data_IF_454499695651
#
_entry.id   IF_454499695651
#
_cell.length_a   1.000
_cell.length_b   1.000
_cell.length_c   1.000
_cell.angle_alpha   90.00
_cell.angle_beta   90.00
_cell.angle_gamma   90.00
#
_symmetry.space_group_name_H-M   'P 1'
#
loop_
_entity.id
_entity.type
_entity.pdbx_description
1 polymer ?
#
# COMPACT_ATOMS: atom_id res chain seq x y z
N UNK A 1 8.90 9.19 19.56
CA UNK A 1 7.94 8.22 20.60
C UNK A 1 6.66 8.11 19.81
N UNK A 2 6.32 6.82 18.99
CA UNK A 2 4.93 7.29 18.49
C UNK A 2 3.75 6.73 19.30
N UNK A 3 2.85 8.18 18.74
CA UNK A 3 1.72 7.83 19.46
C UNK A 3 0.52 7.21 18.48
N UNK A 4 0.50 5.71 19.40
CA UNK A 4 -0.66 4.62 18.39
C UNK A 4 -1.89 4.59 19.61
N UNK A 5 -3.11 4.93 19.41
CA UNK A 5 -4.10 4.66 20.50
C UNK A 5 -5.38 3.86 19.62
N UNK A 6 -5.96 3.38 21.11
CA UNK A 6 -7.52 2.46 20.41
C UNK A 6 -8.42 3.43 19.80
N UNK A 7 -9.43 3.41 19.21
CA UNK A 7 -10.28 4.08 18.87
C UNK A 7 -11.58 3.26 18.68
N UNK A 8 -12.94 3.97 18.30
CA UNK A 8 -14.29 3.48 18.65
C UNK A 8 -14.52 3.44 16.87
N UNK A 9 -13.87 2.22 16.27
CA UNK A 9 -14.25 1.68 14.81
C UNK A 9 -15.80 2.08 14.65
N UNK A 10 -16.36 2.03 13.17
CA UNK A 10 -17.83 1.68 13.01
C UNK A 10 -16.89 0.51 11.97
N UNK A 11 -17.58 -0.84 11.96
CA UNK A 11 -17.47 -1.77 11.39
C UNK A 11 -18.45 -2.48 10.48
N UNK A 12 -18.35 -3.57 10.02
CA UNK A 12 -19.62 -4.30 9.52
C UNK A 12 -19.97 -5.24 10.72
N UNK A 13 -21.77 -5.29 10.67
CA UNK A 13 -22.34 -5.99 11.04
C UNK A 13 -21.60 -7.39 10.63
N UNK A 14 -21.90 -8.25 11.50
CA UNK A 14 -21.29 -10.08 11.04
C UNK A 14 -21.77 -10.43 10.41
N UNK A 15 -23.37 -10.63 9.78
CA UNK A 15 -23.56 -10.94 8.38
C UNK A 15 -23.01 -10.41 6.97
N UNK A 16 -22.74 -8.95 7.37
CA UNK A 16 -22.34 -8.24 6.64
C UNK A 16 -20.41 -8.35 6.37
N UNK A 17 -19.84 -9.11 7.31
CA UNK A 17 -18.37 -9.57 6.97
C UNK A 17 -17.63 -9.49 5.62
N UNK A 18 -18.05 -10.27 4.36
CA UNK A 18 -17.55 -10.43 4.05
C UNK A 18 -18.36 -9.82 2.85
N UNK A 19 -19.11 -8.71 2.94
CA UNK A 19 -20.10 -7.99 1.63
C UNK A 19 -19.83 -6.34 2.11
N UNK A 20 -19.05 -6.03 2.34
CA UNK A 20 -18.35 -4.79 2.80
C UNK A 20 -17.42 -4.22 2.68
N UNK A 21 -16.14 -4.84 2.92
CA UNK A 21 -14.94 -5.04 2.45
C UNK A 21 -14.53 -4.92 1.25
N UNK A 22 -13.61 -4.06 0.60
CA UNK A 22 -13.39 -4.17 -1.14
C UNK A 22 -12.18 -3.22 -0.80
N UNK A 23 -11.16 -4.39 -1.85
CA UNK A 23 -9.68 -3.77 -2.38
C UNK A 23 -9.82 -2.04 -2.47
N UNK A 24 -8.75 -1.62 -2.16
CA UNK A 24 -8.33 -0.33 -1.99
C UNK A 24 -8.66 0.33 -3.43
N UNK A 25 -9.19 1.56 -3.38
CA UNK A 25 -9.71 1.94 -4.34
C UNK A 25 -8.39 2.41 -5.69
N UNK A 26 -7.44 2.73 -5.65
CA UNK A 26 -6.36 2.58 -6.47
C UNK A 26 -5.65 1.61 -7.18
N UNK A 27 -6.47 0.04 -6.55
CA UNK A 27 -6.22 -1.16 -7.54
C UNK A 27 -6.55 -1.60 -8.88
N UNK A 28 -7.82 -0.63 -8.90
CA UNK A 28 -8.52 -0.64 -10.27
C UNK A 28 -9.15 0.45 -10.94
N UNK A 29 -9.92 0.12 -12.25
CA UNK A 29 -10.96 1.41 -12.69
C UNK A 29 -11.68 1.23 -11.99
N UNK A 30 -13.06 2.17 -12.03
CA UNK A 30 -14.11 2.46 -12.37
C UNK A 30 -15.25 1.51 -13.19
N UNK A 31 -14.78 0.72 -14.27
CA UNK A 31 -15.47 -0.21 -14.95
C UNK A 31 -15.61 -1.25 -14.26
N UNK A 32 -14.37 -0.96 -13.88
CA UNK A 32 -14.10 -2.97 -13.13
C UNK A 32 -14.53 -3.12 -11.75
N UNK A 33 -14.29 -1.59 -11.08
CA UNK A 33 -15.41 -1.68 -9.80
C UNK A 33 -16.76 -1.83 -10.14
N UNK A 34 -17.12 -1.68 -11.16
CA UNK A 34 -18.79 -1.46 -11.34
C UNK A 34 -18.86 -2.74 -11.56
N UNK A 35 -18.39 -3.28 -12.37
CA UNK A 35 -18.43 -5.15 -12.79
C UNK A 35 -18.59 -5.44 -11.46
N UNK A 36 -17.43 -5.52 -10.29
CA UNK A 36 -17.22 -6.41 -9.21
C UNK A 36 -18.34 -5.84 -8.34
N UNK A 37 -19.08 -4.60 -8.44
CA UNK A 37 -20.25 -4.58 -6.99
C UNK A 37 -21.90 -4.74 -7.91
N UNK A 38 -21.61 -5.25 -8.97
CA UNK A 38 -23.16 -5.65 -9.84
C UNK A 38 -23.76 -5.94 -9.09
N UNK A 39 -23.74 -7.30 -8.08
CA UNK A 39 -24.63 -7.77 -7.49
C UNK A 39 -24.40 -7.82 -5.86
N UNK A 40 -23.91 -6.65 -5.56
CA UNK A 40 -23.25 -6.51 -3.81
C UNK A 40 -23.72 -5.11 -3.66
N UNK A 41 -24.73 -4.77 -3.18
CA UNK A 41 -25.21 -3.06 -2.88
C UNK A 41 -24.59 -2.98 -1.52
N UNK A 42 -24.11 -3.62 -0.86
CA UNK A 42 -22.79 -3.39 0.39
C UNK A 42 -21.66 -3.29 0.16
N UNK A 43 -21.07 -3.72 -0.75
CA UNK A 43 -19.50 -3.19 -1.30
C UNK A 43 -18.89 -1.89 -0.94
N UNK A 44 -17.81 -1.83 -0.54
CA UNK A 44 -17.50 -0.55 0.32
C UNK A 44 -16.52 0.30 -0.94
N UNK A 45 -16.67 -0.17 -2.14
CA UNK A 45 -16.54 0.23 -3.41
C UNK A 45 -17.70 1.56 -3.89
N UNK A 46 -18.82 1.34 -3.58
CA UNK A 46 -19.98 2.44 -3.40
C UNK A 46 -19.39 3.70 -2.73
N UNK A 47 -18.67 3.75 -2.17
CA UNK A 47 -18.01 4.80 -1.06
C UNK A 47 -16.79 5.06 -1.43
N UNK A 48 -15.48 4.31 -1.57
CA UNK A 48 -14.46 4.55 -1.97
C UNK A 48 -13.94 5.00 -3.63
N UNK A 49 -15.31 4.23 -4.60
CA UNK A 49 -15.08 5.05 -5.86
C UNK A 49 -16.63 4.94 -6.11
N UNK A 50 -17.53 5.98 -5.52
CA UNK A 50 -18.69 6.56 -5.64
C UNK A 50 -19.24 6.65 -6.99
N UNK A 51 -18.41 7.10 -7.69
CA UNK A 51 -18.19 7.86 -9.40
C UNK A 51 -19.55 6.25 -10.28
N UNK A 52 -18.66 4.83 -9.39
CA UNK A 52 -19.90 4.22 -10.26
C UNK A 52 -21.39 4.39 -10.20
N UNK A 53 -22.13 4.65 -9.04
CA UNK A 53 -23.26 5.15 -8.67
C UNK A 53 -23.73 6.10 -9.40
N UNK A 54 -22.99 6.91 -10.32
CA UNK A 54 -23.52 7.97 -10.74
C UNK A 54 -23.34 7.93 -12.67
N UNK A 55 -24.34 8.49 -13.28
CA UNK A 55 -24.39 8.55 -14.94
C UNK A 55 -22.67 8.25 -15.57
N UNK A 56 -22.69 7.73 -16.74
CA UNK A 56 -21.64 7.48 -16.72
C UNK A 56 -21.22 8.86 -17.69
N UNK A 57 -19.78 8.92 -17.48
CA UNK A 57 -19.24 10.18 -17.82
C UNK A 57 -18.97 11.67 -16.76
N UNK A 58 -19.37 11.16 -15.84
CA UNK A 58 -19.39 11.61 -14.58
C UNK A 58 -17.87 11.79 -14.10
N UNK A 59 -17.85 13.24 -14.34
CA UNK A 59 -16.01 13.54 -13.88
C UNK A 59 -15.70 13.26 -12.18
N UNK A 60 -14.95 12.03 -12.43
CA UNK A 60 -14.71 11.29 -10.50
C UNK A 60 -14.18 11.98 -9.93
N UNK A 61 -13.72 13.41 -10.05
CA UNK A 61 -13.32 14.24 -9.15
C UNK A 61 -14.24 15.45 -8.99
N UNK A 62 -15.56 15.34 -9.75
CA UNK A 62 -16.69 16.23 -9.12
C UNK A 62 -17.46 15.85 -7.73
N UNK A 63 -17.91 17.23 -7.19
CA UNK A 63 -18.50 17.29 -5.69
C UNK A 63 -19.97 16.24 -5.71
N UNK A 64 -20.32 15.79 -6.63
CA UNK A 64 -21.19 15.03 -6.21
C UNK A 64 -20.67 13.75 -6.32
N UNK A 65 -19.13 13.20 -6.93
CA UNK A 65 -19.03 12.10 -6.30
C UNK A 65 -18.82 11.98 -4.73
N UNK A 66 -18.39 13.07 -4.11
CA UNK A 66 -17.76 13.06 -2.61
C UNK A 66 -18.55 12.85 -1.94
N UNK A 67 -19.84 13.76 -2.61
CA UNK A 67 -21.57 13.42 -1.90
C UNK A 67 -21.99 12.46 -1.73
N UNK A 68 -21.78 11.76 -2.88
CA UNK A 68 -22.27 10.33 -3.05
C UNK A 68 -22.00 9.16 -2.16
N UNK A 69 -20.20 9.03 -2.11
CA UNK A 69 -19.61 8.78 -1.51
C UNK A 69 -20.14 9.09 0.49
N UNK A 70 -20.23 9.88 0.68
CA UNK A 70 -20.78 10.30 1.97
C UNK A 70 -22.38 9.87 2.09
N UNK A 71 -22.96 10.10 1.40
CA UNK A 71 -24.85 9.39 1.00
C UNK A 71 -24.48 7.90 1.41
N UNK A 72 -23.32 7.65 1.07
CA UNK A 72 -23.38 5.51 1.23
C UNK A 72 -22.96 5.42 2.19
N UNK A 73 -21.96 5.88 2.68
CA UNK A 73 -21.60 5.47 4.11
C UNK A 73 -22.50 5.80 5.12
N UNK A 74 -23.39 6.91 5.34
CA UNK A 74 -24.14 7.34 5.92
C UNK A 74 -25.66 6.42 6.10
N UNK A 75 -25.75 5.69 4.75
CA UNK A 75 -26.48 4.84 4.71
C UNK A 75 -26.63 3.46 5.19
N UNK A 76 -24.98 3.10 5.06
CA UNK A 76 -24.45 1.92 5.86
C UNK A 76 -24.59 2.08 7.01
N UNK A 77 -24.91 3.23 7.88
CA UNK A 77 -24.62 3.31 9.21
C UNK A 77 -25.61 3.37 9.27
N UNK A 78 -26.85 3.93 8.76
CA UNK A 78 -28.46 4.21 9.31
C UNK A 78 -28.81 2.62 9.36
N UNK A 79 -28.87 2.16 8.53
CA UNK A 79 -29.37 0.65 7.88
C UNK A 79 -28.65 -0.32 9.22
N UNK A 80 -27.81 -0.26 10.00
CA UNK A 80 -26.97 -0.83 10.71
C UNK A 80 -26.21 -1.77 9.89
N UNK A 81 -25.97 -1.49 8.58
CA UNK A 81 -24.82 -2.62 8.32
C UNK A 81 -23.70 -2.56 8.60
N UNK A 82 -23.29 -1.27 8.72
CA UNK A 82 -21.93 -0.86 9.94
C UNK A 82 -22.61 -0.50 11.36
N UNK A 83 -22.06 -1.25 12.32
CA UNK A 83 -21.84 -0.46 13.77
C UNK A 83 -20.32 -0.25 14.14
N UNK A 84 -20.90 0.82 15.09
CA UNK A 84 -20.31 1.54 16.05
C UNK A 84 -19.77 0.72 17.21
N UNK A 85 -18.34 0.42 17.63
CA UNK A 85 -17.80 -0.17 19.09
C UNK A 85 -18.35 0.60 20.14
N UNK A 86 -18.59 0.26 20.86
CA UNK A 86 -18.97 0.85 22.69
C UNK A 86 -18.01 2.01 23.13
N UNK A 87 -16.97 1.57 22.84
CA UNK A 87 -15.57 1.87 23.46
C UNK A 87 -14.33 2.06 22.92
N UNK A 88 -13.35 2.80 23.09
CA UNK A 88 -11.75 2.60 22.13
C UNK A 88 -11.42 1.08 22.67
N UNK A 89 -11.08 0.71 21.38
CA UNK A 89 -10.31 -1.00 21.20
C UNK A 89 -9.14 -0.50 19.82
N UNK A 90 -8.40 -1.76 20.41
CA UNK A 90 -7.37 -1.79 19.24
C UNK A 90 -7.96 -3.12 18.46
N UNK A 91 -7.57 -3.56 17.37
CA UNK A 91 -8.59 -4.43 16.59
C UNK A 91 -6.81 -5.45 16.18
N UNK A 92 -7.04 -6.76 16.28
CA UNK A 92 -5.82 -7.77 15.70
C UNK A 92 -6.69 -7.38 13.79
N UNK A 93 -5.67 -7.55 13.25
CA UNK A 93 -6.39 -7.92 11.48
C UNK A 93 -4.79 -8.61 11.13
N UNK A 94 -5.12 -10.08 11.04
CA UNK A 94 -4.60 -11.30 10.20
C UNK A 94 -5.29 -11.37 8.76
N UNK A 95 -4.17 -11.63 8.04
CA UNK A 95 -4.60 -11.62 6.67
C UNK A 95 -3.70 -12.65 6.17
N UNK A 96 -3.70 -13.68 5.96
CA UNK A 96 -3.61 -15.62 5.05
C UNK A 96 -3.83 -15.40 3.46
N UNK A 97 -2.45 -15.70 3.09
CA UNK A 97 -2.20 -15.47 1.61
C UNK A 97 -1.15 -16.83 1.00
N UNK A 98 -1.64 -17.64 0.39
CA UNK A 98 -0.72 -18.74 -0.26
C UNK A 98 0.33 -19.31 0.96
N UNK A 99 -0.82 -19.46 2.41
CA UNK A 99 -0.41 -20.25 3.35
C UNK A 99 0.64 -19.45 4.14
N UNK A 100 0.92 -18.02 4.19
CA UNK A 100 2.07 -17.10 4.48
C UNK A 100 0.80 -16.39 5.47
N UNK A 101 1.31 -16.36 6.63
CA UNK A 101 0.41 -15.33 7.71
C UNK A 101 1.31 -13.95 7.81
N UNK A 102 0.03 -12.84 8.02
CA UNK A 102 0.60 -11.50 8.00
C UNK A 102 -0.46 -10.92 9.18
N UNK A 103 0.12 -10.18 10.49
CA UNK A 103 -0.63 -9.90 11.72
C UNK A 103 -0.29 -8.41 11.98
N UNK A 104 -1.15 -8.07 12.16
CA UNK A 104 -1.14 -6.10 12.34
C UNK A 104 -2.06 -6.22 13.41
N UNK A 105 -2.02 -4.35 13.96
CA UNK A 105 -2.93 -4.14 15.48
C UNK A 105 -3.37 -3.03 14.34
N UNK A 106 -4.56 -3.07 14.49
CA UNK A 106 -5.44 -1.50 14.00
C UNK A 106 -5.59 -0.40 15.08
N UNK A 107 -5.19 0.61 14.62
CA UNK A 107 -5.02 1.80 15.62
C UNK A 107 -5.54 3.02 15.20
N UNK A 108 -5.19 4.02 15.86
CA UNK A 108 -5.33 5.68 15.08
C UNK A 108 -3.64 6.04 15.54
N UNK A 109 -3.36 6.40 14.38
CA UNK A 109 -1.76 7.28 14.45
C UNK A 109 -1.58 8.74 14.52
N UNK A 110 -1.41 9.44 15.16
CA UNK A 110 -0.71 10.94 15.21
C UNK A 110 -0.09 11.29 14.00
N UNK A 111 -1.38 12.53 13.50
CA UNK A 111 -1.12 13.57 12.47
C UNK A 111 0.55 14.45 13.08
N UNK A 112 0.06 14.77 14.35
CA UNK A 112 1.78 15.29 14.59
C UNK A 112 2.79 13.86 14.58
N UNK A 113 2.73 12.84 14.75
CA UNK A 113 3.74 11.88 14.48
C UNK A 113 4.84 12.02 12.98
N UNK A 114 3.01 12.54 12.01
CA UNK A 114 3.95 12.29 10.52
C UNK A 114 4.50 13.77 10.59
N UNK A 115 4.39 14.95 10.95
CA UNK A 115 4.81 15.99 10.78
C UNK A 115 6.11 16.09 11.48
N UNK A 116 6.17 15.60 12.63
CA UNK A 116 7.37 15.47 13.52
C UNK A 116 8.70 14.56 12.33
N UNK A 117 8.02 13.54 11.53
CA UNK A 117 8.49 12.94 11.29
C UNK A 117 9.17 11.48 11.96
N UNK A 118 8.15 10.99 12.90
CA UNK A 118 8.24 9.83 13.66
C UNK A 118 7.86 8.77 12.86
N UNK A 119 6.91 9.18 11.88
CA UNK A 119 6.11 8.28 11.03
C UNK A 119 6.98 8.77 9.30
N UNK A 120 7.90 7.76 9.01
CA UNK A 120 8.43 8.12 8.11
C UNK A 120 8.07 7.69 6.72
N UNK A 121 8.69 8.31 5.75
CA UNK A 121 8.10 8.12 4.33
C UNK A 121 9.31 8.09 3.36
N UNK A 122 8.90 7.35 2.10
CA UNK A 122 9.82 6.76 1.39
C UNK A 122 9.50 7.05 0.14
N UNK A 123 8.46 7.64 -0.35
CA UNK A 123 7.70 7.99 -1.33
C UNK A 123 6.98 9.30 -1.61
N UNK A 124 6.95 9.77 -2.54
CA UNK A 124 6.64 11.78 -2.40
C UNK A 124 4.99 11.25 -3.16
N UNK A 125 3.94 11.97 -2.51
CA UNK A 125 2.67 12.12 -3.22
C UNK A 125 2.51 12.70 -4.29
N UNK A 126 1.56 12.65 -5.06
CA UNK A 126 1.04 13.13 -6.43
C UNK A 126 0.53 14.41 -5.82
N UNK A 127 -0.10 15.62 -6.41
CA UNK A 127 -0.62 16.29 -5.94
C UNK A 127 -2.13 16.53 -6.25
N UNK A 128 -2.54 15.78 -7.43
CA UNK A 128 -3.59 15.57 -7.99
C UNK A 128 -4.47 14.41 -6.93
N UNK A 129 -3.49 13.17 -6.69
CA UNK A 129 -4.47 12.46 -6.03
C UNK A 129 -4.40 12.35 -4.43
N UNK A 130 -3.49 13.36 -3.99
CA UNK A 130 -3.71 13.64 -2.42
C UNK A 130 -5.14 14.79 -2.49
N UNK A 131 -5.26 16.08 -3.64
CA UNK A 131 -6.17 16.18 -3.42
C UNK A 131 -7.61 15.47 -3.49
N UNK A 132 -7.17 14.74 -4.21
CA UNK A 132 -8.87 13.56 -4.33
C UNK A 132 -9.23 13.23 -3.11
N UNK A 133 -8.22 12.69 -2.62
CA UNK A 133 -7.87 11.85 -1.45
C UNK A 133 -8.45 12.80 0.21
N UNK A 134 -8.09 14.43 0.14
CA UNK A 134 -8.26 15.16 0.93
C UNK A 134 -9.91 15.21 0.72
N UNK A 135 -10.58 15.83 -0.04
CA UNK A 135 -11.78 15.97 -0.68
C UNK A 135 -12.95 14.94 -0.20
N UNK A 136 -12.25 13.76 -0.48
CA UNK A 136 -12.88 12.05 -0.01
C UNK A 136 -12.96 12.22 1.33
N UNK A 137 -11.85 12.10 2.12
CA UNK A 137 -11.97 12.28 3.67
C UNK A 137 -12.95 13.16 4.19
N UNK A 138 -12.33 14.68 3.92
CA UNK A 138 -13.39 15.95 4.71
C UNK A 138 -14.73 15.71 4.55
N UNK A 139 -15.24 15.22 2.85
CA UNK A 139 -16.56 14.96 2.50
C UNK A 139 -17.36 14.30 3.51
N UNK A 140 -16.55 12.99 3.15
CA UNK A 140 -16.97 11.66 4.55
C UNK A 140 -17.19 11.91 5.97
N UNK A 141 -16.14 12.42 6.44
CA UNK A 141 -16.14 13.33 7.41
C UNK A 141 -14.84 11.90 8.43
N UNK A 142 -14.62 10.80 7.64
CA UNK A 142 -13.71 9.86 8.17
C UNK A 142 -12.75 9.32 7.21
N UNK A 143 -12.02 8.09 8.13
CA UNK A 143 -10.64 7.55 7.31
C UNK A 143 -11.67 6.28 6.91
N UNK A 144 -11.82 6.05 5.60
CA UNK A 144 -12.90 5.20 5.13
C UNK A 144 -11.80 3.91 4.22
N UNK A 145 -9.99 3.77 4.56
CA UNK A 145 -9.37 2.81 4.49
C UNK A 145 -7.67 2.96 5.57
N UNK A 146 -7.64 2.04 5.95
CA UNK A 146 -6.46 1.85 6.40
C UNK A 146 -5.09 2.22 5.87
N UNK A 147 -4.32 3.32 6.69
CA UNK A 147 -2.74 3.14 5.86
C UNK A 147 -2.13 1.88 6.53
N UNK A 148 -1.13 1.45 5.41
CA UNK A 148 -0.47 0.17 6.08
C UNK A 148 0.75 1.03 6.91
N UNK A 149 1.18 0.80 7.91
CA UNK A 149 2.30 1.17 8.66
C UNK A 149 2.63 -0.41 9.06
N UNK A 150 4.43 0.10 9.11
CA UNK A 150 5.07 -0.96 9.85
C UNK A 150 6.29 -0.16 10.66
N UNK A 151 6.83 -1.50 11.67
CA UNK A 151 7.77 -1.00 13.02
C UNK A 151 8.53 -1.94 13.23
N UNK A 152 9.68 -1.48 13.61
CA UNK A 152 11.04 -2.66 14.10
C UNK A 152 9.83 -3.31 14.95
N UNK A 153 10.16 -4.66 15.30
CA UNK A 153 9.36 -5.82 16.26
C UNK A 153 10.03 -5.20 17.22
N UNK A 154 8.78 -5.52 18.14
CA UNK A 154 8.54 -5.20 19.51
C UNK A 154 7.81 -6.41 20.34
N UNK A 155 8.81 -7.31 20.82
CA UNK A 155 8.68 -9.20 21.61
C UNK A 155 7.00 -9.02 22.40
N UNK A 156 6.94 -7.67 23.09
CA UNK A 156 5.86 -7.48 24.29
C UNK A 156 4.69 -7.45 23.24
N UNK A 157 4.43 -6.43 22.25
CA UNK A 157 3.86 -6.43 21.67
C UNK A 157 3.20 -7.63 20.80
N UNK A 158 4.12 -8.03 20.35
CA UNK A 158 3.72 -9.57 19.33
C UNK A 158 3.55 -10.56 20.42
N UNK A 159 3.98 -10.47 21.45
CA UNK A 159 3.46 -11.94 23.03
C UNK A 159 1.99 -11.54 23.39
N UNK A 160 1.78 -10.11 23.39
CA UNK A 160 0.03 -9.89 23.85
C UNK A 160 -0.75 -9.95 22.87
N UNK A 161 -0.36 -9.58 21.59
CA UNK A 161 -1.44 -9.98 20.61
C UNK A 161 -1.22 -11.41 20.09
N UNK A 162 -0.15 -12.22 19.60
CA UNK A 162 -0.31 -13.44 20.06
C UNK A 162 -1.15 -13.97 21.17
N UNK A 163 -1.06 -13.98 22.00
CA UNK A 163 -1.82 -14.50 23.12
C UNK A 163 -3.36 -13.95 23.55
N UNK A 164 -3.70 -12.84 22.77
CA UNK A 164 -5.42 -12.95 22.71
C UNK A 164 -5.74 -13.27 21.88
N UNK A 165 -5.23 -13.19 20.88
CA UNK A 165 -5.55 -13.81 19.19
C UNK A 165 -6.00 -15.68 19.67
N UNK A 166 -5.23 -16.10 20.68
CA UNK A 166 -5.09 -17.61 20.92
C UNK A 166 -6.09 -17.54 21.62
N UNK A 167 -6.46 -16.71 22.61
CA UNK A 167 -7.65 -16.92 24.08
C UNK A 167 -8.96 -16.38 23.78
N UNK A 168 -8.92 -15.81 22.54
CA UNK A 168 -10.15 -15.42 22.30
C UNK A 168 -11.29 -15.55 20.87
N UNK A 169 -12.52 -15.76 20.74
CA UNK A 169 -12.89 -15.70 18.98
C UNK A 169 -12.67 -14.44 18.33
N UNK A 170 -12.38 -14.67 17.13
CA UNK A 170 -12.50 -13.76 16.34
C UNK A 170 -14.04 -13.52 16.15
N UNK A 171 -14.00 -11.95 15.38
CA UNK A 171 -15.37 -11.06 15.48
C UNK A 171 -15.68 -11.65 14.00
N UNK A 172 -14.50 -11.74 13.38
CA UNK A 172 -14.30 -12.20 11.53
C UNK A 172 -13.73 -13.03 10.99
N UNK A 173 -13.64 -13.93 10.46
CA UNK A 173 -13.53 -14.72 9.78
C UNK A 173 -14.17 -15.02 8.44
N UNK A 174 -13.54 -14.78 7.25
CA UNK A 174 -13.75 -14.61 5.87
C UNK A 174 -12.75 -14.57 4.62
N UNK A 175 -13.29 -14.82 3.52
CA UNK A 175 -12.29 -15.03 2.45
C UNK A 175 -12.57 -13.46 1.58
N UNK A 176 -11.63 -13.10 1.12
CA UNK A 176 -12.18 -12.46 -0.21
C UNK A 176 -11.12 -12.09 -1.27
N UNK A 177 -11.08 -12.29 -2.46
CA UNK A 177 -10.01 -12.31 -3.30
C UNK A 177 -9.01 -12.98 -3.32
N UNK A 178 -9.15 -14.56 -2.55
CA UNK A 178 -8.17 -15.78 -2.14
C UNK A 178 -7.56 -15.55 -0.74
N UNK A 179 -7.73 -14.36 -0.31
CA UNK A 179 -6.64 -14.03 1.06
C UNK A 179 -8.06 -14.32 2.83
N UNK A 180 -7.52 -15.61 3.18
CA UNK A 180 -8.46 -15.25 4.07
C UNK A 180 -7.98 -14.20 5.06
N UNK A 181 -9.03 -13.56 5.86
CA UNK A 181 -9.47 -11.84 6.87
C UNK A 181 -9.56 -12.60 8.11
N UNK A 182 -8.88 -12.22 8.94
CA UNK A 182 -9.36 -12.97 10.75
C UNK A 182 -9.41 -11.32 11.44
N UNK A 183 -10.28 -11.19 12.62
CA UNK A 183 -10.49 -9.70 12.80
C UNK A 183 -10.67 -10.21 14.36
N UNK A 184 -9.70 -9.86 15.27
CA UNK A 184 -10.28 -9.82 16.64
C UNK A 184 -10.47 -8.42 17.56
N UNK A 185 -11.14 -7.88 18.20
CA UNK A 185 -11.27 -6.88 18.90
C UNK A 185 -10.63 -7.15 20.47
N UNK A 186 -9.61 -6.19 20.76
CA UNK A 186 -8.83 -6.03 22.02
C UNK A 186 -9.81 -4.48 22.68
N UNK A 187 -10.52 -5.30 23.87
CA UNK A 187 -11.57 -4.21 24.69
C UNK A 187 -10.74 -4.06 25.78
N UNK A 188 -10.00 -5.32 26.27
CA UNK A 188 -9.44 -4.44 28.04
C UNK A 188 -8.35 -3.80 28.22
N UNK A 189 -8.66 -3.13 29.35
CA UNK A 189 -8.59 -1.67 29.26
C UNK A 189 -6.54 -1.67 29.43
N UNK A 190 -6.26 -2.99 30.28
CA UNK A 190 -4.94 -3.17 30.71
C UNK A 190 -4.13 -3.63 29.52
N UNK A 191 -4.33 -4.38 28.71
CA UNK A 191 -4.14 -4.81 27.68
C UNK A 191 -3.97 -3.63 26.55
N UNK A 192 -5.18 -2.83 26.64
CA UNK A 192 -4.74 -1.49 25.38
C UNK A 192 -4.08 -0.70 26.05
N UNK A 193 -3.96 -0.73 27.60
CA UNK A 193 -2.85 0.60 28.09
C UNK A 193 -1.36 -0.28 27.76
N UNK A 194 -1.25 -1.53 27.84
CA UNK A 194 0.24 -2.30 27.59
C UNK A 194 0.49 -1.81 26.20
N UNK A 195 -0.30 -2.50 25.05
CA UNK A 195 0.17 -1.77 23.48
C UNK A 195 0.02 -0.60 23.70
N UNK A 196 -0.29 0.88 23.86
CA UNK A 196 -0.20 2.14 23.62
C UNK A 196 1.11 2.52 24.47
N UNK A 197 1.53 1.37 25.44
CA UNK A 197 3.07 2.22 26.77
C UNK A 197 3.78 1.67 25.65
N UNK A 198 3.90 0.26 24.98
CA UNK A 198 4.94 -0.34 24.02
C UNK A 198 4.94 0.36 22.92
N UNK A 199 4.24 0.87 22.15
CA UNK A 199 4.28 1.92 21.01
C UNK A 199 4.88 3.02 21.58
N UNK A 200 4.47 3.84 22.67
CA UNK A 200 5.16 4.95 22.65
C UNK A 200 6.81 4.92 23.14
N UNK A 201 7.07 3.30 23.23
CA UNK A 201 8.89 3.49 23.16
C UNK A 201 9.33 3.08 21.53
N UNK A 202 8.54 2.75 20.45
CA UNK A 202 9.20 2.76 19.41
C UNK A 202 9.12 4.17 18.83
N UNK A 203 10.66 4.02 18.16
CA UNK A 203 11.19 5.38 17.85
C UNK A 203 10.43 5.77 16.63
N UNK A 204 10.04 5.29 15.65
CA UNK A 204 9.95 5.44 14.73
C UNK A 204 8.61 4.55 13.67
N UNK A 205 7.73 4.39 13.22
CA UNK A 205 6.58 4.10 12.24
C UNK A 205 7.34 4.26 10.71
N UNK A 206 7.15 3.69 10.04
CA UNK A 206 7.26 3.61 8.20
C UNK A 206 5.76 3.65 7.53
N UNK A 207 5.64 4.18 6.61
CA UNK A 207 4.93 3.99 5.79
C UNK A 207 4.85 2.85 4.97
N UNK A 208 4.50 1.74 4.87
CA UNK A 208 4.48 0.52 3.89
C UNK A 208 3.86 0.61 2.47
N UNK A 209 2.67 1.37 2.86
CA UNK A 209 1.43 1.14 1.32
C UNK A 209 0.81 2.50 2.04
N UNK A 210 -0.14 3.58 1.07
CA UNK A 210 -1.07 4.55 1.84
C UNK A 210 -0.17 5.79 1.58
N UNK A 211 0.64 6.00 0.81
CA UNK A 211 1.05 7.36 1.15
C UNK A 211 0.11 8.81 0.97
N UNK A 212 -0.76 8.79 -0.23
CA UNK A 212 -1.65 9.29 -0.57
C UNK A 212 -2.38 9.46 0.90
N UNK A 213 -3.16 8.44 1.31
CA UNK A 213 -4.19 8.68 2.63
C UNK A 213 -3.42 8.73 3.68
N UNK A 214 -2.57 8.74 3.78
CA UNK A 214 -1.66 9.39 5.05
C UNK A 214 -1.60 10.95 5.04
N UNK A 215 -1.14 11.37 3.65
CA UNK A 215 -0.60 12.74 3.27
C UNK A 215 -2.35 13.58 3.68
N UNK A 216 -3.01 12.70 2.94
CA UNK A 216 -4.37 13.22 2.73
C UNK A 216 -5.05 13.75 4.09
N UNK A 217 -5.00 12.66 5.11
CA UNK A 217 -5.62 12.40 6.71
C UNK A 217 -4.55 13.96 7.33
N UNK A 218 -3.61 13.90 7.30
CA UNK A 218 -2.85 15.24 8.08
C UNK A 218 -3.13 16.07 7.58
N UNK A 219 -3.30 16.47 6.08
CA UNK A 219 -4.29 17.76 5.82
C UNK A 219 -5.49 18.00 5.96
N UNK A 220 -6.49 16.73 6.16
CA UNK A 220 -8.04 17.24 6.51
C UNK A 220 -7.57 17.89 8.00
N UNK A 221 -7.12 17.15 9.14
CA UNK A 221 -6.77 16.79 10.59
C UNK A 221 -6.15 19.13 10.85
N UNK A 222 -5.08 18.97 9.74
CA UNK A 222 -4.45 20.44 10.10
C UNK A 222 -5.59 21.67 9.68
N UNK A 223 -6.39 20.79 8.79
CA UNK A 223 -7.80 22.13 8.25
C UNK A 223 -8.85 22.08 9.28
N UNK A 224 -9.05 21.24 9.81
CA UNK A 224 -9.82 20.98 11.57
C UNK A 224 -9.33 21.78 12.30
N UNK A 225 -8.25 21.76 12.72
CA UNK A 225 -7.39 22.67 13.88
C UNK A 225 -7.30 23.96 13.02
N UNK A 226 -7.06 24.76 12.11
CA UNK A 226 -7.14 25.70 11.88
C UNK A 226 -8.22 26.46 12.05
N UNK A 227 -9.89 25.27 11.74
CA UNK A 227 -11.47 24.93 12.01
C UNK A 227 -11.66 25.90 13.53
N UNK A 228 -10.83 24.98 14.02
CA UNK A 228 -10.99 24.35 15.84
C UNK A 228 -9.78 25.33 16.47
N UNK A 229 -9.39 26.62 16.47
CA UNK A 229 -8.26 26.88 17.28
C UNK A 229 -8.12 26.47 18.49
N UNK A 230 -8.95 26.12 19.41
CA UNK A 230 -9.14 25.68 20.71
C UNK A 230 -8.72 23.99 20.76
N UNK A 231 -8.46 23.61 20.11
CA UNK A 231 -8.44 22.10 19.71
C UNK A 231 -7.69 21.28 21.15
N UNK A 232 -7.76 20.38 21.64
CA UNK A 232 -6.66 20.37 22.89
C UNK A 232 -6.23 18.94 22.09
N UNK A 233 -5.78 18.27 21.14
CA UNK A 233 -4.84 17.55 20.47
C UNK A 233 -5.46 16.02 20.90
N UNK A 234 -6.94 15.87 21.51
CA UNK A 234 -7.28 14.34 22.18
C UNK A 234 -8.70 14.15 20.57
N UNK A 235 -8.89 15.31 19.86
CA UNK A 235 -10.07 15.13 18.95
C UNK A 235 -9.23 13.96 17.88
N UNK A 236 -10.72 13.23 17.49
CA UNK A 236 -10.46 12.50 16.34
C UNK A 236 -9.55 12.83 15.23
N UNK A 237 -10.23 14.19 15.04
CA UNK A 237 -9.20 14.44 13.90
C UNK A 237 -7.63 15.09 13.63
N UNK A 238 -6.47 14.54 14.97
CA UNK A 238 -5.59 14.49 15.16
C UNK A 238 -5.31 13.38 15.19
N UNK A 239 -5.83 12.46 14.45
CA UNK A 239 -5.39 10.90 14.37
C UNK A 239 -5.91 10.20 12.82
N UNK A 240 -5.13 9.47 12.74
CA UNK A 240 -5.44 8.66 11.12
C UNK A 240 -5.54 7.28 11.17
N UNK A 241 -6.52 6.69 10.78
CA UNK A 241 -6.77 4.90 10.63
C UNK A 241 -5.59 4.10 10.27
N UNK A 242 -4.72 2.99 11.05
CA UNK A 242 -3.61 2.37 10.52
C UNK A 242 -3.97 1.14 10.94
N UNK A 243 -3.17 0.38 10.47
CA UNK A 243 -2.61 -1.15 10.57
C UNK A 243 -0.95 -1.12 10.62
N UNK A 244 -0.83 -1.03 12.04
CA UNK A 244 0.52 -1.11 12.23
C UNK A 244 1.18 -2.58 12.48
N UNK A 245 2.32 -3.32 11.13
CA UNK A 245 2.80 -4.19 11.11
C UNK A 245 4.32 -4.66 11.49
N UNK A 246 4.79 -5.43 12.45
CA UNK A 246 5.99 -5.79 12.54
C UNK A 246 7.15 -6.07 11.31
N UNK A 247 8.09 -5.50 11.30
CA UNK A 247 8.54 -5.46 10.04
C UNK A 247 8.92 -7.08 9.89
N UNK A 248 9.09 -8.15 10.66
CA UNK A 248 9.44 -9.59 10.23
C UNK A 248 7.76 -10.28 9.60
N UNK A 249 6.48 -9.70 9.77
CA UNK A 249 5.42 -10.09 9.83
C UNK A 249 4.92 -9.47 7.67
N UNK A 250 6.21 -8.96 7.47
CA UNK A 250 5.93 -8.21 5.91
C UNK A 250 6.84 -8.79 4.93
N UNK A 251 6.51 -9.27 4.12
CA UNK A 251 7.32 -9.57 2.73
C UNK A 251 6.61 -8.45 1.60
N UNK A 252 7.94 -7.59 1.21
CA UNK A 252 7.67 -7.25 -0.63
C UNK A 252 7.65 -7.62 -1.54
N UNK A 253 7.08 -7.57 -2.61
CA UNK A 253 7.09 -8.13 -3.67
C UNK A 253 8.02 -7.65 -4.78
N UNK A 254 8.58 -8.53 -5.84
CA UNK A 254 9.04 -7.78 -6.79
C UNK A 254 7.96 -7.28 -7.71
N UNK A 255 8.58 -5.67 -8.00
CA UNK A 255 8.06 -4.65 -9.29
C UNK A 255 8.82 -4.89 -10.31
N UNK A 256 7.81 -5.47 -11.42
CA UNK A 256 8.49 -5.79 -12.37
C UNK A 256 8.24 -5.04 -13.17
N UNK A 257 9.20 -4.72 -14.65
CA UNK A 257 9.01 -3.47 -15.47
C UNK A 257 8.46 -4.15 -16.70
N UNK A 258 7.82 -3.05 -17.72
CA UNK A 258 7.73 -3.71 -18.71
C UNK A 258 7.51 -2.18 -19.82
N UNK A 259 8.65 -2.49 -21.31
CA UNK A 259 8.61 -0.99 -21.73
C UNK A 259 8.38 -1.48 -23.37
N UNK A 260 7.61 -0.67 -24.23
CA UNK A 260 7.06 -0.65 -25.26
C UNK A 260 8.17 -0.63 -26.48
N UNK A 261 9.36 -0.15 -26.53
CA UNK A 261 10.17 -0.28 -27.41
C UNK A 261 11.56 -0.53 -27.35
N UNK A 262 12.59 -0.63 -28.13
CA UNK A 262 14.11 -0.66 -27.50
C UNK A 262 14.76 0.82 -28.09
N UNK A 263 13.94 1.80 -28.06
CA UNK A 263 14.50 3.12 -27.97
C UNK A 263 15.06 3.32 -29.88
N UNK A 264 14.42 2.69 -31.00
CA UNK A 264 15.23 2.82 -32.03
C UNK A 264 15.92 2.09 -32.67
N UNK A 265 16.70 1.10 -31.56
CA UNK A 265 17.67 0.22 -31.83
C UNK A 265 17.66 -1.70 -32.29
N UNK A 266 17.70 -2.05 -33.11
CA UNK A 266 17.86 -3.54 -33.15
C UNK A 266 18.10 -4.41 -31.69
N UNK A 267 17.41 -5.46 -31.85
CA UNK A 267 17.94 -6.52 -31.30
C UNK A 267 19.28 -6.34 -30.66
N UNK A 268 20.02 -6.60 -31.37
CA UNK A 268 21.80 -6.96 -31.59
C UNK A 268 22.26 -5.64 -30.92
N UNK A 269 21.86 -4.03 -31.19
CA UNK A 269 22.36 -3.09 -30.95
C UNK A 269 21.78 -2.80 -29.41
N UNK A 270 20.88 -3.46 -29.31
CA UNK A 270 20.42 -3.21 -27.47
C UNK A 270 21.07 -4.31 -27.00
N UNK A 271 21.22 -5.45 -27.06
CA UNK A 271 22.02 -6.78 -26.17
C UNK A 271 23.54 -6.20 -25.84
N UNK A 272 24.12 -5.35 -27.02
CA UNK A 272 25.31 -4.80 -27.64
C UNK A 272 25.73 -3.83 -26.51
N UNK A 273 24.89 -3.09 -26.05
CA UNK A 273 24.89 -1.53 -25.29
C UNK A 273 24.53 -1.99 -23.52
N UNK A 274 24.47 -3.11 -23.63
CA UNK A 274 24.32 -3.61 -22.26
C UNK A 274 25.46 -3.88 -21.50
N UNK A 275 26.52 -4.54 -22.24
CA UNK A 275 27.75 -5.24 -22.21
C UNK A 275 28.78 -4.70 -21.18
N UNK A 276 28.60 -2.87 -21.14
CA UNK A 276 29.22 -2.19 -20.38
C UNK A 276 28.63 -2.24 -18.80
N UNK A 277 27.26 -2.53 -18.33
CA UNK A 277 26.77 -2.27 -17.36
C UNK A 277 26.70 -3.69 -16.36
N UNK A 278 26.24 -4.36 -17.47
CA UNK A 278 25.89 -5.84 -17.23
C UNK A 278 26.41 -7.15 -17.79
N UNK A 279 26.68 -8.34 -17.17
CA UNK A 279 26.64 -9.52 -18.02
C UNK A 279 25.72 -9.97 -18.30
N UNK A 280 25.43 -10.67 -19.31
CA UNK A 280 24.58 -10.65 -20.09
C UNK A 280 24.36 -12.37 -20.63
N UNK A 281 23.65 -13.04 -20.00
CA UNK A 281 23.58 -14.66 -20.11
C UNK A 281 22.04 -15.06 -20.35
N UNK A 282 21.66 -15.60 -21.61
CA UNK A 282 20.76 -16.34 -22.27
C UNK A 282 20.72 -17.37 -21.73
N UNK A 283 19.13 -17.65 -21.36
CA UNK A 283 18.47 -18.87 -20.14
C UNK A 283 17.56 -19.25 -21.04
N UNK A 284 17.04 -20.47 -21.05
CA UNK A 284 16.09 -21.51 -21.77
C UNK A 284 14.79 -21.16 -21.11
N UNK A 285 14.74 -20.43 -20.19
CA UNK A 285 13.42 -20.72 -19.58
C UNK A 285 13.18 -19.01 -19.02
N UNK A 286 12.01 -18.98 -18.30
CA UNK A 286 11.90 -17.60 -17.48
C UNK A 286 12.75 -17.80 -16.23
N UNK A 287 13.36 -17.01 -16.00
CA UNK A 287 14.37 -16.19 -14.80
C UNK A 287 13.71 -15.59 -13.77
N UNK A 288 13.48 -16.33 -13.07
CA UNK A 288 13.21 -14.72 -11.80
C UNK A 288 14.53 -14.79 -10.98
N UNK A 289 15.09 -13.68 -10.09
CA UNK A 289 16.22 -13.26 -9.69
C UNK A 289 15.88 -14.05 -8.21
N UNK A 290 16.69 -15.00 -8.10
CA UNK A 290 17.08 -14.85 -6.47
C UNK A 290 17.95 -14.47 -5.59
N UNK A 291 18.85 -13.26 -5.92
CA UNK A 291 19.82 -13.03 -5.45
C UNK A 291 19.25 -10.78 -5.93
N UNK A 292 20.33 -10.19 -5.00
CA UNK A 292 20.16 -9.01 -5.06
C UNK A 292 21.04 -8.69 -7.03
N UNK A 293 21.05 -7.66 -7.65
CA UNK A 293 21.98 -7.00 -8.49
C UNK A 293 21.87 -7.99 -9.23
N UNK A 294 20.52 -8.55 -10.03
CA UNK A 294 20.39 -9.86 -10.76
C UNK A 294 18.82 -9.53 -11.63
N UNK A 295 18.85 -9.42 -12.41
CA UNK A 295 17.71 -9.07 -13.34
C UNK A 295 17.36 -10.05 -14.70
N UNK A 296 15.82 -10.71 -14.40
CA UNK A 296 15.39 -11.23 -15.85
C UNK A 296 14.90 -10.35 -16.90
N UNK A 297 15.33 -10.62 -18.12
CA UNK A 297 15.27 -10.02 -19.25
C UNK A 297 14.09 -10.42 -20.08
N UNK A 298 13.50 -10.18 -20.40
CA UNK A 298 12.52 -10.81 -21.69
C UNK A 298 12.70 -9.69 -23.01
N UNK A 299 13.52 -10.03 -24.44
CA UNK A 299 12.96 -9.94 -25.04
C UNK A 299 12.39 -10.91 -26.13
N UNK A 300 11.33 -10.16 -27.19
CA UNK A 300 10.77 -10.72 -28.18
C UNK A 300 10.18 -12.38 -27.13
N UNK A 301 10.68 -13.23 -27.31
CA UNK A 301 10.82 -14.33 -26.92
C UNK A 301 11.61 -15.45 -25.96
N UNK A 302 12.54 -14.80 -26.08
CA UNK A 302 13.69 -15.14 -24.99
C UNK A 302 14.21 -14.45 -24.11
N UNK A 303 14.71 -15.53 -22.81
CA UNK A 303 14.66 -14.72 -21.60
C UNK A 303 16.44 -15.00 -21.27
N UNK A 304 17.21 -13.91 -20.72
CA UNK A 304 18.37 -13.50 -20.53
C UNK A 304 18.13 -13.03 -19.22
N UNK A 305 19.21 -14.04 -18.02
CA UNK A 305 19.95 -13.25 -16.94
C UNK A 305 20.77 -12.21 -17.16
N UNK A 306 20.48 -11.27 -16.31
CA UNK A 306 21.34 -10.05 -16.34
C UNK A 306 21.91 -10.11 -15.02
N UNK A 307 23.24 -9.95 -14.82
CA UNK A 307 23.62 -9.33 -13.33
C UNK A 307 24.68 -8.19 -13.73
N UNK A 308 24.24 -7.60 -12.69
CA UNK A 308 25.21 -5.70 -12.88
C UNK A 308 26.33 -6.42 -12.06
N UNK A 309 27.07 -5.18 -13.11
CA UNK A 309 29.14 -5.50 -12.87
C UNK A 309 29.06 -5.00 -11.48
N UNK A 310 30.01 -4.88 -10.53
CA UNK A 310 30.50 -4.39 -9.58
C UNK A 310 30.83 -3.41 -9.28
N UNK A 311 31.14 -2.00 -10.70
CA UNK A 311 31.75 -0.74 -10.86
C UNK A 311 30.51 0.19 -10.80
N UNK A 312 29.15 -0.53 -11.03
CA UNK A 312 27.88 -0.02 -10.69
C UNK A 312 26.94 0.31 -9.92
N UNK A 313 27.58 -0.50 -8.80
CA UNK A 313 26.77 -0.47 -7.44
C UNK A 313 27.52 0.18 -6.90
N UNK A 314 27.07 0.85 -5.77
CA UNK A 314 26.91 1.73 -4.85
C UNK A 314 26.06 1.32 -3.40
N UNK A 315 26.94 0.33 -2.53
CA UNK A 315 26.87 0.30 -1.37
C UNK A 315 26.65 0.49 -0.38
N UNK A 316 27.76 2.39 -0.96
CA UNK A 316 27.41 2.85 0.25
C UNK A 316 26.00 4.19 0.13
N UNK A 317 25.61 4.21 -0.95
CA UNK A 317 24.18 4.45 -1.06
C UNK A 317 22.95 3.80 -0.69
N UNK A 318 22.00 4.30 0.11
CA UNK A 318 20.98 3.01 0.31
C UNK A 318 19.65 3.11 -0.81
N UNK A 319 19.78 4.13 -1.43
CA UNK A 319 19.45 4.40 -2.60
C UNK A 319 19.54 4.08 -4.00
N UNK A 320 20.89 4.24 -4.34
CA UNK A 320 22.00 3.82 -5.75
C UNK A 320 22.22 2.23 -5.92
N UNK A 321 22.38 1.42 -4.34
CA UNK A 321 22.49 0.21 -4.00
C UNK A 321 21.01 -0.81 -4.81
N UNK A 322 19.20 -0.43 -4.50
CA UNK A 322 18.71 -0.94 -5.20
C UNK A 322 18.58 -1.28 -6.15
N UNK A 323 18.42 -2.41 -6.92
CA UNK A 323 18.26 -3.28 -8.04
C UNK A 323 17.26 -2.20 -9.13
N UNK A 324 16.34 -1.13 -8.49
CA UNK A 324 15.26 -0.67 -9.04
C UNK A 324 16.08 1.01 -9.36
N UNK A 325 16.84 1.56 -8.55
CA UNK A 325 17.89 2.25 -9.06
C UNK A 325 19.14 1.96 -10.52
N UNK A 326 19.50 0.64 -10.16
CA UNK A 326 20.41 0.26 -10.81
C UNK A 326 20.18 0.21 -12.34
N UNK A 327 19.00 -0.56 -12.23
CA UNK A 327 18.26 -0.83 -13.93
C UNK A 327 17.83 0.86 -14.37
N UNK A 328 17.53 1.38 -13.50
CA UNK A 328 17.12 2.97 -14.04
C UNK A 328 18.17 4.21 -14.18
N UNK A 329 19.35 3.97 -13.60
CA UNK A 329 20.58 4.71 -13.79
C UNK A 329 21.58 4.21 -14.95
N UNK A 330 21.12 2.56 -14.99
CA UNK A 330 22.60 2.11 -16.10
C UNK A 330 21.46 1.31 -17.57
N UNK A 331 19.91 1.07 -17.52
CA UNK A 331 19.59 0.58 -18.87
C UNK A 331 18.81 1.76 -18.88
N UNK A 332 17.20 2.30 -18.29
CA UNK A 332 15.98 2.65 -18.59
C UNK A 332 16.61 4.24 -19.02
N UNK A 333 17.27 4.77 -18.57
CA UNK A 333 17.92 6.29 -18.07
C UNK A 333 18.74 6.56 -20.19
N UNK A 334 19.93 5.83 -19.63
CA UNK A 334 20.88 6.19 -20.70
C UNK A 334 20.58 5.62 -22.08
N UNK A 335 20.03 3.60 -21.69
CA UNK A 335 20.13 3.00 -23.43
C UNK A 335 18.30 3.26 -23.82
N UNK A 336 17.03 3.26 -22.90
CA UNK A 336 15.99 3.53 -23.50
C UNK A 336 15.09 5.07 -23.31
N UNK A 337 16.35 6.11 -23.02
CA UNK A 337 15.84 7.39 -23.10
C UNK A 337 14.32 7.24 -22.16
N UNK A 338 14.67 6.35 -20.51
CA UNK A 338 13.34 6.89 -20.07
C UNK A 338 13.99 7.08 -18.91
N UNK A 339 13.77 8.42 -18.65
CA UNK A 339 14.71 9.14 -17.33
C UNK A 339 13.43 8.79 -16.27
N UNK A 340 11.97 9.58 -16.06
CA UNK A 340 11.35 9.94 -15.48
C UNK A 340 10.53 8.88 -15.63
N UNK A 341 10.16 7.58 -14.90
CA UNK A 341 9.18 6.55 -15.03
C UNK A 341 7.50 6.55 -14.79
N UNK A 342 7.40 7.64 -13.77
CA UNK A 342 6.26 8.05 -13.88
C UNK A 342 5.47 8.61 -14.79
N UNK A 343 6.27 9.27 -15.44
CA UNK A 343 5.00 10.41 -16.22
C UNK A 343 5.62 9.52 -17.78
N UNK A 344 6.50 8.86 -17.97
CA UNK A 344 6.85 7.98 -19.54
C UNK A 344 5.89 6.91 -19.54
N UNK A 345 5.17 7.08 -21.12
CA UNK A 345 4.28 6.10 -21.21
C UNK A 345 4.98 5.31 -22.22
N UNK A 346 6.39 4.87 -22.32
CA UNK A 346 6.57 3.84 -23.06
C UNK A 346 7.15 2.54 -21.59
N UNK A 347 6.66 2.81 -20.70
CA UNK A 347 6.86 2.12 -19.27
C UNK A 347 5.88 1.82 -18.77
N UNK A 348 5.64 0.37 -18.02
CA UNK A 348 4.53 0.06 -17.44
C UNK A 348 4.69 -0.87 -16.25
N UNK A 349 4.19 -1.33 -15.43
CA UNK A 349 4.76 -2.06 -14.05
C UNK A 349 3.58 -2.90 -13.54
N UNK A 350 4.15 -3.84 -13.36
CA UNK A 350 4.22 -5.36 -13.02
C UNK A 350 3.95 -5.97 -11.78
N UNK A 351 3.01 -5.37 -10.42
CA UNK A 351 3.04 -6.20 -9.32
C UNK A 351 3.44 -7.79 -9.54
N UNK A 352 4.58 -8.29 -8.46
CA UNK A 352 4.85 -9.99 -8.79
C UNK A 352 3.88 -11.02 -8.53
N UNK A 353 2.89 -10.50 -7.89
CA UNK A 353 2.01 -11.55 -7.70
C UNK A 353 1.15 -11.61 -8.54
N UNK A 354 1.40 -11.58 -9.90
CA UNK A 354 0.77 -11.72 -11.53
C UNK A 354 1.90 -12.92 -12.35
N UNK A 355 3.12 -13.05 -11.62
CA UNK A 355 3.53 -13.87 -12.24
C UNK A 355 4.32 -13.46 -13.25
N UNK A 356 5.47 -14.45 -13.97
CA UNK A 356 6.01 -14.00 -14.93
C UNK A 356 5.70 -14.26 -16.40
N UNK A 357 4.17 -14.56 -16.28
CA UNK A 357 3.28 -15.23 -17.46
C UNK A 357 2.82 -14.02 -17.52
N UNK A 358 2.58 -13.25 -17.15
CA UNK A 358 2.18 -11.96 -17.29
C UNK A 358 3.18 -10.80 -17.92
N UNK A 359 4.47 -11.05 -17.68
CA UNK A 359 5.78 -10.38 -18.63
C UNK A 359 5.15 -10.99 -19.64
N UNK A 360 5.34 -12.43 -20.13
CA UNK A 360 5.49 -12.65 -21.40
C UNK A 360 4.22 -12.23 -21.98
N UNK A 361 2.61 -12.39 -21.35
CA UNK A 361 1.48 -12.10 -22.56
C UNK A 361 1.62 -10.34 -22.60
N UNK A 362 2.56 -9.54 -21.59
CA UNK A 362 2.59 -8.28 -22.40
C UNK A 362 3.41 -7.92 -23.26
N UNK A 363 4.75 -8.50 -23.51
CA UNK A 363 5.31 -8.89 -24.72
C UNK A 363 5.10 -9.65 -25.68
N UNK A 364 4.00 -10.51 -25.70
CA UNK A 364 3.06 -10.34 -27.00
C UNK A 364 2.10 -9.42 -27.57
N UNK A 365 1.69 -8.76 -26.86
CA UNK A 365 0.32 -8.10 -26.81
C UNK A 365 0.59 -6.59 -27.44
N UNK A 366 1.88 -5.97 -26.50
CA UNK A 366 1.75 -4.75 -26.31
C UNK A 366 3.16 -3.73 -26.23
N UNK A 367 3.87 -5.20 -25.78
CA UNK A 367 5.45 -4.74 -24.89
C UNK A 367 6.36 -5.26 -25.64
N UNK A 368 7.40 -4.74 -25.89
CA UNK A 368 8.62 -5.47 -26.50
C UNK A 368 10.21 -6.19 -25.17
N UNK A 369 9.81 -5.30 -24.25
CA UNK A 369 10.89 -5.69 -23.40
C UNK A 369 10.46 -5.92 -21.74
N UNK A 370 10.55 -6.55 -21.27
CA UNK A 370 10.17 -6.94 -19.64
C UNK A 370 11.41 -6.76 -19.13
N UNK A 371 11.35 -6.83 -17.64
CA UNK A 371 12.02 -7.08 -16.62
C UNK A 371 11.57 -7.67 -15.72
N UNK A 372 12.13 -9.08 -14.97
CA UNK A 372 11.85 -9.28 -13.53
C UNK A 372 12.84 -8.95 -12.77
N UNK A 373 12.36 -8.50 -11.43
CA UNK A 373 13.25 -7.41 -10.39
C UNK A 373 13.42 -8.72 -8.93
N UNK A 374 14.30 -8.34 -8.49
CA UNK A 374 14.23 -8.82 -7.02
C UNK A 374 13.86 -7.83 -6.55
N UNK A 375 13.08 -8.91 -5.42
CA UNK A 375 12.42 -7.50 -4.95
C UNK A 375 12.82 -6.84 -3.52
N UNK A 376 12.83 -5.33 -2.83
CA UNK A 376 13.35 -5.16 -2.20
C UNK A 376 13.05 -5.31 -0.87
N UNK A 377 13.65 -5.27 0.19
CA UNK A 377 13.77 -5.67 1.45
C UNK A 377 12.96 -4.34 2.22
N UNK A 378 12.39 -5.08 3.14
CA UNK A 378 11.89 -4.14 4.45
C UNK A 378 13.27 -3.13 5.38
N UNK A 379 14.45 -3.91 5.10
CA UNK A 379 15.36 -3.27 5.75
C UNK A 379 15.90 -2.18 5.20
N UNK A 380 15.59 -2.42 3.03
CA UNK A 380 16.35 -1.24 2.37
C UNK A 380 14.96 -0.23 2.64
N UNK A 381 13.75 -0.49 2.68
CA UNK A 381 12.54 0.73 2.88
C UNK A 381 13.12 1.60 4.55
N UNK A 382 13.38 0.83 5.73
CA UNK A 382 13.44 1.42 7.01
C UNK A 382 14.63 2.16 6.60
N UNK A 383 15.61 1.96 5.94
CA UNK A 383 17.36 2.34 6.40
C UNK A 383 16.94 3.90 5.24
N UNK A 384 16.65 4.06 4.11
CA UNK A 384 16.02 4.55 3.44
C UNK A 384 15.12 5.90 4.03
N UNK A 385 14.29 5.74 4.66
CA UNK A 385 13.28 6.12 5.59
C UNK A 385 14.11 6.86 6.56
N UNK A 386 14.74 5.92 7.45
CA UNK A 386 15.78 6.90 8.59
C UNK A 386 16.64 7.60 8.16
N UNK A 387 17.38 7.36 6.77
CA UNK A 387 18.43 9.01 6.24
C UNK A 387 17.45 10.26 5.59
N UNK A 388 16.12 9.60 5.98
CA UNK A 388 15.40 10.72 5.06
C UNK A 388 15.41 11.33 3.75
N UNK A 389 15.86 9.95 2.92
CA UNK A 389 15.43 9.93 1.74
C UNK A 389 14.52 9.08 0.74
N UNK A 390 14.19 9.41 -0.20
CA UNK A 390 13.05 8.79 -1.03
C UNK A 390 13.53 7.48 -1.97
N UNK A 391 13.05 6.70 -2.21
CA UNK A 391 12.71 5.29 -3.10
C UNK A 391 12.51 5.89 -4.77
N UNK A 392 13.07 5.01 -5.47
CA UNK A 392 12.72 5.50 -6.82
C UNK A 392 11.32 5.13 -6.90
N UNK A 393 10.55 5.63 -8.05
CA UNK A 393 8.93 5.15 -8.37
C UNK A 393 8.41 3.63 -8.35
N UNK A 394 7.39 2.96 -7.56
CA UNK A 394 7.37 1.71 -7.70
C UNK A 394 8.54 0.66 -7.40
N UNK A 395 8.83 0.99 -6.21
CA UNK A 395 10.53 0.49 -5.81
C UNK A 395 9.31 -0.56 -5.07
N UNK A 396 8.08 -0.72 -3.91
CA UNK A 396 7.80 -1.69 -3.36
C UNK A 396 6.01 -2.48 -3.53
N UNK A 397 6.00 -3.16 -3.78
CA UNK A 397 4.93 -3.97 -3.64
C UNK A 397 4.29 -4.77 -2.75
N UNK A 398 3.29 -4.36 -1.53
CA UNK A 398 2.78 -4.97 -0.67
C UNK A 398 1.78 -5.97 -1.04
N UNK A 399 1.53 -7.10 -0.17
CA UNK A 399 0.41 -8.24 -0.94
C UNK A 399 0.64 -9.13 0.75
N UNK A 400 -0.48 -9.37 0.85
CA UNK A 400 -2.34 -8.53 0.11
C UNK A 400 -2.33 -7.69 0.83
N UNK A 401 -3.46 -6.90 0.09
CA UNK A 401 -3.85 -5.43 0.29
C UNK A 401 -4.76 -5.39 1.32
N UNK A 402 -4.08 -4.63 2.27
CA UNK A 402 -5.34 -3.94 3.22
C UNK A 402 -6.63 -3.97 2.57
N UNK A 403 -7.67 -4.56 3.02
CA UNK A 403 -9.42 -3.88 2.92
C UNK A 403 -10.15 -2.79 3.22
N UNK A 404 -10.45 -1.67 2.41
CA UNK A 404 -11.16 -0.54 2.92
C UNK A 404 -12.94 -1.42 3.86
N UNK A 405 -13.17 -0.69 4.51
CA UNK A 405 -14.35 -0.81 4.54
C UNK A 405 -14.50 -1.74 6.24
N UNK A 406 -13.31 -2.34 6.50
CA UNK A 406 -13.26 -3.26 7.81
C UNK A 406 -13.45 -2.63 8.81
N UNK A 407 -12.76 -1.44 9.27
CA UNK A 407 -12.68 -0.76 10.05
C UNK A 407 -12.56 0.46 9.38
N UNK A 408 -13.52 2.01 10.03
CA UNK A 408 -13.88 3.40 9.86
C UNK A 408 -13.67 4.00 11.07
N UNK A 409 -13.14 5.18 10.76
CA UNK A 409 -12.64 6.09 11.63
C UNK A 409 -13.24 7.20 11.07
N UNK A 410 -14.19 7.99 12.03
CA UNK A 410 -14.95 9.22 12.32
C UNK A 410 -13.90 10.63 12.54
N UNK A 411 -13.51 11.32 12.30
CA UNK A 411 -13.27 12.61 12.84
C UNK A 411 -13.86 13.29 13.29
N UNK A 412 -15.00 13.21 14.32
CA UNK A 412 -15.52 13.36 15.03
C UNK A 412 -16.74 13.26 15.84
#
# INVERSE_FOLDING_TARGET
MALYRAFQAFRPEKSKQALIPALPYDVMNSDEAKEMVKDNPYSFLHIDKAEIDLPKGTDIYSDEVYRKAKENLENLEKTGALIQDKKPCFYIYRQIMNGRSQTGIVGCASIDDYMNNVIKKHEHTLAKKEEDRIRHVDTCNANTGPIFLTYRKNDIISNTVNSWARAHESVYDFVADGVNQTVWVIDDEDIINTISTEFAKIDALYIADGHHRCASAVKVGQKRREEKPDYTGDEEFNFFLSVAFPDDELEIMDYNRVVKDLNGMSREEFLSSLSHSFEVEKVETQYKPTKRHTFGMLIENDWYKLSAKEQIIDESNPVKRLDVSILQDNLLSPILDIDDPKTNDRIDFIGGIRGLGELERRCKEDMKLAFAMYPTSIGDLMSIADANLIMPPKSTWFEPKLLSGIFIHHLT
#
